data_IF_975012450256
#
_entry.id   IF_975012450256
#
_cell.length_a   1.000
_cell.length_b   1.000
_cell.length_c   1.000
_cell.angle_alpha   90.00
_cell.angle_beta   90.00
_cell.angle_gamma   90.00
#
_symmetry.space_group_name_H-M   'P 1'
#
loop_
_entity.id
_entity.type
_entity.pdbx_description
1 polymer ?
#
# COMPACT_ATOMS: atom_id res chain seq x y z
N UNK A 1 9.64 -49.19 -22.85
CA UNK A 1 8.76 -48.12 -22.94
C UNK A 1 8.22 -48.13 -21.09
N UNK A 2 8.61 -49.29 -19.98
CA UNK A 2 8.20 -49.28 -19.05
C UNK A 2 8.94 -47.84 -18.22
N UNK A 3 10.35 -47.41 -18.79
CA UNK A 3 11.18 -46.85 -18.33
C UNK A 3 10.48 -45.49 -17.97
N UNK A 4 9.96 -44.78 -19.10
CA UNK A 4 9.04 -43.70 -19.75
C UNK A 4 8.11 -43.41 -18.79
N UNK A 5 7.25 -45.06 -18.61
CA UNK A 5 6.05 -44.78 -17.44
C UNK A 5 6.80 -44.61 -16.16
N UNK A 6 8.00 -45.18 -15.69
CA UNK A 6 8.58 -45.09 -14.49
C UNK A 6 9.00 -43.23 -14.26
N UNK A 7 9.29 -43.08 -15.14
CA UNK A 7 9.96 -41.27 -15.33
C UNK A 7 9.05 -40.41 -15.01
N UNK A 8 7.87 -40.44 -15.89
CA UNK A 8 6.62 -39.72 -15.79
C UNK A 8 5.54 -39.99 -14.25
N UNK A 9 5.83 -41.52 -13.66
CA UNK A 9 5.14 -41.52 -12.59
C UNK A 9 6.06 -40.42 -11.14
N UNK A 10 7.73 -40.09 -11.62
CA UNK A 10 8.34 -39.88 -10.62
C UNK A 10 8.36 -38.65 -10.71
N UNK A 11 7.91 -37.88 -11.87
CA UNK A 11 7.78 -36.83 -12.31
C UNK A 11 6.60 -35.94 -11.89
N UNK A 12 5.43 -37.31 -11.62
CA UNK A 12 4.08 -36.45 -11.43
C UNK A 12 4.09 -36.56 -10.24
N UNK A 13 4.93 -37.28 -9.13
CA UNK A 13 4.77 -37.20 -7.40
C UNK A 13 5.81 -36.14 -7.12
N UNK A 14 6.82 -36.28 -7.96
CA UNK A 14 7.88 -34.68 -7.41
C UNK A 14 7.28 -33.41 -8.08
N UNK A 15 6.09 -32.73 -8.96
CA UNK A 15 5.40 -32.01 -9.33
C UNK A 15 4.37 -31.60 -7.73
N UNK A 16 3.87 -33.24 -7.73
CA UNK A 16 2.83 -32.91 -6.35
C UNK A 16 3.45 -32.65 -5.12
N UNK A 17 4.61 -32.35 -4.46
CA UNK A 17 5.39 -32.28 -3.44
C UNK A 17 5.63 -30.81 -3.60
N UNK A 18 5.86 -30.30 -4.97
CA UNK A 18 6.25 -28.82 -5.24
C UNK A 18 5.31 -27.93 -5.34
N UNK A 19 4.42 -28.19 -5.55
CA UNK A 19 2.92 -27.45 -5.63
C UNK A 19 2.68 -26.78 -4.85
N UNK A 20 2.58 -27.15 -3.30
CA UNK A 20 1.85 -26.40 -2.20
C UNK A 20 3.14 -25.31 -1.67
N UNK A 21 4.25 -25.64 -2.35
CA UNK A 21 5.17 -24.58 -1.47
C UNK A 21 5.09 -23.33 -2.22
N UNK A 22 4.94 -23.36 -3.82
CA UNK A 22 4.71 -22.19 -4.61
C UNK A 22 3.13 -21.26 -4.01
N UNK A 23 2.31 -21.76 -3.47
CA UNK A 23 0.90 -21.04 -3.22
C UNK A 23 1.39 -20.26 -2.02
N UNK A 24 2.66 -20.59 -0.50
CA UNK A 24 2.50 -19.38 -0.08
C UNK A 24 3.63 -18.36 -0.64
N UNK A 25 4.76 -18.75 -1.37
CA UNK A 25 5.47 -18.24 -2.00
C UNK A 25 4.91 -16.76 -2.96
N UNK A 26 3.82 -17.23 -3.80
CA UNK A 26 2.87 -16.38 -4.04
C UNK A 26 2.40 -15.36 -3.97
N UNK A 27 1.60 -16.02 -2.22
CA UNK A 27 0.82 -14.98 -1.59
C UNK A 27 1.99 -13.88 -0.83
N UNK A 28 2.84 -14.40 -0.73
CA UNK A 28 4.04 -13.20 0.37
C UNK A 28 4.15 -12.48 -0.85
N UNK A 29 4.72 -12.82 -1.91
CA UNK A 29 4.82 -11.94 -3.26
C UNK A 29 3.70 -10.73 -3.42
N UNK A 30 2.76 -11.33 -3.62
CA UNK A 30 1.21 -10.42 -4.03
C UNK A 30 0.92 -9.17 -3.09
N UNK A 31 2.02 -10.33 -1.61
CA UNK A 31 1.72 -9.09 -0.23
C UNK A 31 2.79 -7.57 -0.48
N UNK A 32 3.71 -8.31 -0.25
CA UNK A 32 5.07 -7.51 -0.94
C UNK A 32 4.54 -6.45 -1.59
N UNK A 33 4.13 -7.14 -2.87
CA UNK A 33 3.92 -6.09 -4.52
C UNK A 33 2.90 -4.95 -4.02
N UNK A 34 1.77 -4.91 -3.19
CA UNK A 34 0.95 -4.24 -2.69
C UNK A 34 1.30 -3.28 -1.97
N UNK A 35 2.36 -3.49 -0.68
CA UNK A 35 2.87 -2.67 0.39
C UNK A 35 4.11 -1.92 -0.66
N UNK A 36 4.94 -2.33 -1.48
CA UNK A 36 5.52 -1.64 -2.73
C UNK A 36 4.65 -0.81 -3.25
N UNK A 37 3.63 -0.52 -3.85
CA UNK A 37 3.17 -0.28 -4.90
C UNK A 37 2.28 1.08 -3.89
N UNK A 38 2.47 1.17 -2.87
CA UNK A 38 1.55 2.40 -1.94
C UNK A 38 2.84 2.98 -1.68
N UNK A 39 4.08 2.46 -1.36
CA UNK A 39 5.31 2.88 -1.21
C UNK A 39 5.76 4.10 -2.28
N UNK A 40 5.84 3.12 -3.01
CA UNK A 40 6.50 4.07 -4.45
C UNK A 40 5.02 5.66 -4.99
N UNK A 41 3.69 5.05 -4.16
CA UNK A 41 2.96 6.22 -4.28
C UNK A 41 3.59 7.69 -3.50
N UNK A 42 3.87 6.95 -2.49
CA UNK A 42 3.94 7.99 -1.29
C UNK A 42 5.48 8.75 -1.47
N UNK A 43 6.62 8.11 -1.97
CA UNK A 43 8.21 8.61 -2.65
C UNK A 43 7.69 9.69 -4.24
N UNK A 44 6.62 9.12 -4.83
CA UNK A 44 6.13 9.87 -5.87
C UNK A 44 5.70 11.43 -5.44
N UNK A 45 4.76 10.76 -4.63
CA UNK A 45 4.26 12.56 -4.32
C UNK A 45 4.91 13.39 -3.25
N UNK A 46 6.16 12.98 -2.34
CA UNK A 46 7.36 13.56 -1.84
C UNK A 46 8.08 14.26 -3.43
N UNK A 47 8.44 13.24 -4.17
CA UNK A 47 9.29 13.59 -5.24
C UNK A 47 8.37 14.95 -6.02
N UNK A 48 6.89 14.98 -6.22
CA UNK A 48 6.32 15.95 -7.00
C UNK A 48 5.67 17.01 -6.13
N UNK A 49 5.92 17.08 -4.79
CA UNK A 49 5.80 18.09 -4.20
C UNK A 49 7.21 18.92 -3.57
N UNK A 50 8.48 18.19 -3.46
CA UNK A 50 9.53 18.91 -4.01
C UNK A 50 9.54 19.69 -5.20
N UNK A 51 9.74 19.10 -6.58
CA UNK A 51 9.70 18.95 -8.04
C UNK A 51 8.44 20.78 -8.02
N UNK A 52 7.36 20.51 -7.81
CA UNK A 52 6.71 21.27 -7.90
C UNK A 52 6.22 22.87 -6.37
N UNK A 53 7.29 22.31 -5.49
CA UNK A 53 7.04 23.03 -4.57
C UNK A 53 5.99 23.72 -3.78
N UNK A 54 4.79 22.80 -4.05
CA UNK A 54 3.59 22.64 -3.93
C UNK A 54 3.17 21.33 -2.95
N UNK A 55 2.33 21.34 -1.66
CA UNK A 55 1.77 20.12 -1.33
C UNK A 55 1.21 19.48 -2.13
N UNK A 56 1.49 18.00 -1.93
CA UNK A 56 1.30 17.01 -2.66
C UNK A 56 0.59 15.74 -1.59
N UNK A 57 -0.69 15.43 -1.94
CA UNK A 57 -1.54 14.67 -1.30
C UNK A 57 -1.64 13.07 -1.81
N UNK A 58 -1.97 11.59 -1.02
CA UNK A 58 -2.10 10.74 -0.88
C UNK A 58 -3.46 10.53 -0.23
N UNK A 59 -4.29 10.62 -1.12
CA UNK A 59 -5.79 9.69 -0.07
C UNK A 59 -6.83 8.46 -0.68
N UNK A 60 -7.45 8.25 0.45
CA UNK A 60 -8.12 6.76 0.50
C UNK A 60 -9.06 7.36 -1.04
N UNK A 61 -8.79 6.54 -2.02
CA UNK A 61 -9.96 6.77 -3.25
C UNK A 61 -11.64 6.59 -2.59
N UNK A 62 -12.26 7.11 -3.13
CA UNK A 62 -14.21 7.51 -3.37
C UNK A 62 -14.40 6.82 -4.26
N UNK A 63 -15.36 7.18 -4.58
CA UNK A 63 -16.13 6.54 -6.24
C UNK A 63 -15.91 8.11 -6.75
N UNK A 64 -15.51 7.76 -8.32
CA UNK A 64 -15.03 8.98 -9.59
C UNK A 64 -14.23 9.67 -9.13
N UNK A 65 -12.89 9.27 -8.92
CA UNK A 65 -11.97 9.60 -8.23
C UNK A 65 -11.68 11.11 -7.31
N UNK A 66 -12.59 10.73 -6.08
CA UNK A 66 -12.60 11.79 -5.44
C UNK A 66 -11.94 11.43 -3.98
N UNK A 67 -11.17 12.11 -3.01
CA UNK A 67 -10.84 11.48 -1.70
C UNK A 67 -12.10 11.13 -1.18
N UNK A 68 -11.70 9.83 -0.22
CA UNK A 68 -12.76 8.88 0.88
C UNK A 68 -13.31 9.84 1.97
N UNK A 69 -14.67 10.40 2.26
CA UNK A 69 -14.54 10.90 3.76
C UNK A 69 -14.76 10.19 5.03
N UNK A 70 -14.90 8.62 4.25
CA UNK A 70 -14.70 7.50 5.13
C UNK A 70 -14.25 6.20 4.19
N UNK A 71 -13.51 5.06 4.93
CA UNK A 71 -13.28 3.87 4.10
C UNK A 71 -11.56 3.72 4.81
N UNK A 72 -11.62 2.86 3.72
CA UNK A 72 -9.88 2.10 4.10
C UNK A 72 -9.23 2.13 2.72
N UNK A 73 -7.52 2.38 2.38
CA UNK A 73 -6.87 2.16 1.93
C UNK A 73 -6.94 0.99 0.51
N UNK A 74 -7.55 -0.05 1.00
CA UNK A 74 -7.84 -0.83 0.30
C UNK A 74 -9.01 -0.65 -0.99
N UNK A 75 -9.32 0.17 -1.03
CA UNK A 75 -10.24 1.24 -2.17
C UNK A 75 -9.54 1.29 -2.96
N UNK A 76 -8.60 1.58 -2.99
CA UNK A 76 -7.35 2.38 -3.56
C UNK A 76 -6.97 3.51 -3.35
N UNK A 77 -6.37 4.87 -3.46
CA UNK A 77 -5.68 5.78 -3.18
C UNK A 77 -5.12 6.55 -4.81
N UNK A 78 -5.25 7.89 -4.49
CA UNK A 78 -5.15 9.06 -4.87
C UNK A 78 -3.81 9.60 -4.97
N UNK A 79 -3.11 10.09 -6.23
CA UNK A 79 -1.56 10.92 -5.65
C UNK A 79 -2.00 12.44 -6.23
N UNK A 80 -2.23 13.67 -5.80
CA UNK A 80 -2.63 14.93 -6.28
C UNK A 80 -2.00 16.16 -5.70
N UNK A 81 -1.56 17.05 -6.59
CA UNK A 81 -1.62 17.94 -6.10
C UNK A 81 -2.44 18.74 -5.19
N UNK A 82 -2.05 19.24 -3.71
CA UNK A 82 -3.16 19.85 -3.17
C UNK A 82 -2.78 21.40 -2.94
N UNK A 83 -3.71 22.04 -3.66
CA UNK A 83 -2.65 23.67 -3.89
C UNK A 83 -3.52 24.13 -2.54
N UNK A 84 -4.32 24.01 -2.03
CA UNK A 84 -5.44 24.46 -1.05
C UNK A 84 -4.96 24.07 0.30
N UNK A 85 -3.99 22.81 0.35
CA UNK A 85 -3.96 21.98 1.54
C UNK A 85 -5.11 21.52 2.43
N UNK A 86 -6.03 21.72 1.56
CA UNK A 86 -7.19 20.49 2.39
C UNK A 86 -7.56 19.17 2.29
N UNK A 87 -6.30 18.61 1.75
CA UNK A 87 -6.39 17.16 1.48
C UNK A 87 -7.57 16.44 0.63
N UNK A 88 -8.56 16.99 0.00
CA UNK A 88 -9.57 16.74 -0.93
C UNK A 88 -9.14 16.80 -2.17
N UNK A 89 -9.43 16.57 -3.09
CA UNK A 89 -9.58 16.35 -4.76
C UNK A 89 -10.55 17.60 -4.77
N UNK A 90 -9.85 18.76 -5.50
CA UNK A 90 -10.88 19.50 -6.07
C UNK A 90 -10.75 19.41 -7.24
N UNK A 91 -11.72 20.31 -8.21
CA UNK A 91 -11.99 20.14 -9.69
C UNK A 91 -10.78 20.64 -10.66
N UNK A 92 -10.12 21.62 -9.89
CA UNK A 92 -9.31 22.37 -10.65
C UNK A 92 -7.53 21.91 -9.81
N UNK A 93 -8.02 20.57 -9.35
CA UNK A 93 -6.82 19.93 -8.85
C UNK A 93 -5.69 18.57 -9.77
N UNK A 94 -4.62 18.72 -10.02
CA UNK A 94 -4.00 17.83 -10.88
C UNK A 94 -3.66 16.44 -10.40
N UNK A 95 -4.76 15.65 -10.93
CA UNK A 95 -4.31 14.21 -10.19
C UNK A 95 -3.22 13.57 -10.90
N UNK A 96 -2.09 13.23 -10.03
CA UNK A 96 -0.47 12.56 -10.55
C UNK A 96 -0.76 11.44 -10.91
N UNK A 97 -1.57 10.33 -9.55
CA UNK A 97 -1.91 9.00 -10.38
C UNK A 97 -2.91 8.60 -9.55
N UNK A 98 -3.53 7.84 -9.91
CA UNK A 98 -4.62 6.73 -9.78
C UNK A 98 -4.25 5.38 -9.27
N UNK A 99 -4.99 4.67 -8.07
CA UNK A 99 -4.44 3.55 -7.74
C UNK A 99 -5.84 2.56 -8.09
N UNK A 100 -6.40 1.57 -8.14
CA UNK A 100 -7.38 0.95 -8.22
C UNK A 100 -7.60 -0.10 -6.35
N UNK A 101 -8.84 0.06 -6.21
CA UNK A 101 -9.09 -0.70 -4.94
C UNK A 101 -8.18 -2.52 -5.47
N UNK A 102 -7.70 -2.56 -4.15
CA UNK A 102 -7.14 -4.18 -4.24
C UNK A 102 -8.59 -5.49 -3.94
N UNK A 103 -7.76 -6.50 -4.11
CA UNK A 103 -9.02 -7.71 -3.93
C UNK A 103 -9.54 -7.52 -2.51
N UNK A 104 -10.60 -7.80 -2.28
CA UNK A 104 -11.26 -7.80 -1.21
C UNK A 104 -10.80 -8.27 0.36
N UNK A 105 -9.84 -9.69 -0.02
CA UNK A 105 -9.30 -10.45 0.94
C UNK A 105 -8.59 -9.47 1.49
N UNK A 106 -7.90 -8.94 0.99
CA UNK A 106 -6.70 -7.91 1.65
C UNK A 106 -7.52 -6.95 2.19
N UNK A 107 -7.24 -6.32 4.07
CA UNK A 107 -7.40 -5.39 4.79
C UNK A 107 -6.36 -4.66 4.40
N UNK A 108 -6.53 -3.23 4.01
CA UNK A 108 -5.22 -2.01 4.11
C UNK A 108 -5.85 -0.96 4.72
N UNK A 109 -5.38 -0.46 5.81
CA UNK A 109 -5.92 0.32 7.38
C UNK A 109 -4.57 1.37 7.33
N UNK A 110 -4.73 2.65 8.08
CA UNK A 110 -3.87 3.31 8.26
C UNK A 110 -4.51 3.73 10.14
N UNK A 111 -3.44 4.26 10.99
CA UNK A 111 -3.32 4.61 12.29
C UNK A 111 -4.14 5.77 12.38
N UNK A 112 -4.79 6.49 13.12
CA UNK A 112 -5.63 7.51 13.26
C UNK A 112 -5.13 8.53 12.50
N UNK A 113 -3.96 9.03 12.34
CA UNK A 113 -3.36 9.97 11.23
C UNK A 113 -3.17 9.76 10.14
N UNK A 114 -3.06 8.93 9.73
CA UNK A 114 -2.73 8.51 8.09
C UNK A 114 -4.00 7.47 7.78
N UNK A 115 -5.05 7.20 8.08
CA UNK A 115 -6.17 6.57 7.75
C UNK A 115 -7.21 7.06 6.49
N UNK A 116 -6.69 8.40 6.52
CA UNK A 116 -7.54 9.07 5.47
C UNK A 116 -6.35 9.65 4.44
N UNK A 117 -5.30 10.09 5.03
CA UNK A 117 -4.55 10.80 3.65
C UNK A 117 -3.15 10.66 4.16
N UNK A 118 -2.02 10.83 3.47
CA UNK A 118 -0.52 11.76 3.67
C UNK A 118 -0.27 12.65 3.07
N UNK A 119 -0.06 13.39 2.98
CA UNK A 119 0.75 14.91 2.68
C UNK A 119 2.05 15.48 3.14
N UNK A 120 2.72 15.49 1.60
CA UNK A 120 4.02 16.18 1.63
C UNK A 120 3.82 17.96 1.46
N UNK A 121 4.57 18.32 2.27
CA UNK A 121 4.82 19.63 1.71
C UNK A 121 6.03 20.07 0.51
N UNK A 122 6.08 21.38 0.18
CA UNK A 122 7.18 22.07 -0.21
C UNK A 122 8.86 21.35 -0.20
N UNK A 123 9.01 21.46 1.00
CA UNK A 123 10.17 20.77 1.72
C UNK A 123 10.13 19.20 1.72
N UNK A 124 9.26 18.10 1.48
CA UNK A 124 9.04 16.99 1.16
C UNK A 124 9.14 16.42 2.19
N UNK A 125 8.77 17.03 3.70
CA UNK A 125 8.19 16.37 5.06
C UNK A 125 6.69 16.06 4.66
N UNK A 126 6.72 15.04 5.84
CA UNK A 126 5.32 14.57 5.52
C UNK A 126 4.67 15.67 7.03
N UNK A 127 3.28 15.85 6.47
CA UNK A 127 2.38 17.27 7.44
C UNK A 127 1.09 16.97 7.09
N UNK A 128 0.38 17.32 7.78
CA UNK A 128 -0.97 17.53 8.07
C UNK A 128 -1.21 18.86 7.47
N UNK A 129 -2.67 19.10 7.43
CA UNK A 129 -3.28 20.10 6.42
C UNK A 129 -2.97 21.25 7.17
N UNK A 130 -2.68 21.12 8.83
CA UNK A 130 -2.51 22.04 9.67
C UNK A 130 -0.71 22.68 9.85
N UNK A 131 -0.21 21.41 9.12
CA UNK A 131 1.38 22.19 9.24
C UNK A 131 2.14 21.32 9.93
N UNK A 132 1.32 20.24 10.79
CA UNK A 132 1.74 20.15 12.18
C UNK A 132 2.60 18.60 10.86
N UNK A 133 3.71 17.86 11.87
CA UNK A 133 4.17 16.66 11.65
C UNK A 133 2.98 15.88 11.53
N UNK A 134 3.36 15.14 10.40
CA UNK A 134 2.48 13.79 10.24
C UNK A 134 3.41 12.41 10.37
N UNK A 135 2.50 11.37 11.09
CA UNK A 135 3.82 10.06 11.15
C UNK A 135 2.25 9.16 11.48
N UNK A 136 2.79 7.85 10.97
CA UNK A 136 1.54 7.19 11.21
C UNK A 136 2.27 5.71 10.60
N UNK A 137 1.36 4.55 10.76
CA UNK A 137 1.51 3.18 10.10
C UNK A 137 0.21 2.78 9.29
N UNK A 138 0.34 2.50 7.46
CA UNK A 138 -0.56 2.08 7.34
C UNK A 138 0.05 0.10 7.02
N UNK A 139 -1.10 -0.60 7.62
CA UNK A 139 -1.19 -1.83 7.64
C UNK A 139 -1.63 -2.56 6.36
N UNK A 140 -1.00 -3.23 5.85
CA UNK A 140 -1.54 -4.54 4.77
C UNK A 140 -1.36 -6.01 5.61
N UNK A 141 -2.60 -6.45 5.42
CA UNK A 141 -2.30 -7.84 5.58
C UNK A 141 -4.00 -8.84 5.37
N UNK A 142 -3.33 -9.74 5.49
CA UNK A 142 -4.79 -11.00 5.38
C UNK A 142 -4.80 -12.06 6.01
N UNK A 143 -6.55 -12.20 6.14
CA UNK A 143 -6.53 -13.50 7.01
C UNK A 143 -6.06 -14.62 6.73
N UNK A 144 -5.35 -15.20 8.44
CA UNK A 144 -4.74 -16.49 7.96
C UNK A 144 -3.47 -16.41 7.66
N UNK A 145 -2.87 -14.99 7.68
CA UNK A 145 -0.77 -15.05 7.79
C UNK A 145 -0.53 -14.92 8.74
N UNK A 146 1.01 -15.41 9.23
CA UNK A 146 1.59 -14.75 10.74
C UNK A 146 2.26 -13.97 10.56
N UNK A 147 2.24 -12.81 9.43
CA UNK A 147 3.22 -11.32 9.66
C UNK A 147 2.23 -10.46 8.44
N UNK A 148 2.67 -9.20 8.55
CA UNK A 148 1.57 -8.14 8.33
C UNK A 148 2.65 -7.19 7.36
N UNK A 149 2.34 -6.51 6.22
CA UNK A 149 2.88 -5.44 5.73
C UNK A 149 2.80 -4.09 6.62
N UNK A 150 3.53 -2.87 6.29
CA UNK A 150 3.67 -2.37 7.12
C UNK A 150 4.43 -1.05 6.24
N UNK A 151 3.43 0.08 5.89
CA UNK A 151 4.30 1.35 5.43
C UNK A 151 4.18 2.49 6.62
N UNK A 152 5.61 2.82 6.89
CA UNK A 152 5.44 3.64 8.25
C UNK A 152 5.58 5.01 7.23
N UNK A 153 5.00 6.02 7.62
CA UNK A 153 5.67 6.94 7.39
C UNK A 153 5.87 7.91 8.81
N UNK A 154 7.24 8.70 8.16
CA UNK A 154 7.87 9.44 9.59
C UNK A 154 8.04 11.11 8.99
N UNK A 155 7.93 11.83 9.86
CA UNK A 155 8.12 13.42 9.79
C UNK A 155 9.26 14.04 9.08
N UNK A 156 9.88 13.25 8.21
CA UNK A 156 10.82 13.76 7.78
C UNK A 156 10.53 13.27 5.75
N UNK A 157 9.44 12.96 6.06
CA UNK A 157 9.17 12.11 4.55
C UNK A 157 9.79 11.47 3.44
N UNK A 158 10.42 10.42 5.10
CA UNK A 158 10.74 9.23 3.58
C UNK A 158 9.81 8.08 4.51
N UNK A 159 9.08 7.40 3.47
CA UNK A 159 8.44 6.56 3.59
C UNK A 159 9.22 5.10 4.02
N UNK A 160 8.73 4.53 4.77
CA UNK A 160 9.39 2.34 4.80
C UNK A 160 8.50 1.58 4.66
N UNK A 161 9.17 0.64 4.02
CA UNK A 161 7.90 -0.86 4.34
C UNK A 161 9.05 -1.86 5.28
N UNK A 162 7.89 -2.53 5.52
CA UNK A 162 8.39 -3.40 6.43
C UNK A 162 7.31 -4.86 6.80
N UNK A 163 7.92 -5.75 7.24
CA UNK A 163 7.23 -6.91 7.19
C UNK A 163 7.54 -7.19 9.02
N UNK A 164 6.17 -7.41 9.81
CA UNK A 164 5.96 -7.64 11.28
C UNK A 164 5.41 -9.03 11.21
N UNK A 165 6.32 -9.58 11.78
CA UNK A 165 5.51 -10.94 12.67
C UNK A 165 3.74 -10.58 13.45
N UNK A 166 2.70 -11.23 13.04
CA UNK A 166 1.93 -10.94 14.16
C UNK A 166 1.52 -11.82 15.36
N UNK A 167 1.06 -10.64 16.73
CA UNK A 167 1.41 -11.20 17.67
C UNK A 167 0.27 -12.25 18.22
N UNK A 168 0.21 -13.25 18.81
CA UNK A 168 -1.57 -14.31 19.17
C UNK A 168 -2.50 -13.45 19.76
N UNK A 169 -3.33 -13.44 18.53
CA UNK A 169 -4.22 -13.11 18.98
C UNK A 169 -4.92 -11.82 18.32
N UNK A 170 -3.88 -11.23 17.49
CA UNK A 170 -4.03 -9.76 17.12
C UNK A 170 -4.73 -10.07 15.51
N UNK A 171 -5.71 -9.45 15.44
CA UNK A 171 -6.28 -9.44 13.72
C UNK A 171 -6.17 -9.04 12.94
N UNK A 172 -5.92 -9.68 11.54
CA UNK A 172 -6.23 -8.61 11.01
C UNK A 172 -7.42 -8.32 10.43
#
# INVERSE_FOLDING_TARGET
MLEALVVLALLGTLLTLAAPSLTGLRQSHQMQSQGEQLLASLMLARSEALRRQQRVTVCVRGAGDVCAGEGSWAQGWLVFVDGNDNAMLDATEVVVQSHAAVPSFWKFYGNSTVNRYVSYGPLGRSQTITGAFQAGTLTLCRPGQSSVMEVVVNAVGKPRLQTVALKAGEAC
#
